data_IF_686279294458
#
_entry.id   IF_686279294458
#
_cell.length_a   1.000
_cell.length_b   1.000
_cell.length_c   1.000
_cell.angle_alpha   90.00
_cell.angle_beta   90.00
_cell.angle_gamma   90.00
#
_symmetry.space_group_name_H-M   'P 1'
#
loop_
_entity.id
_entity.type
_entity.pdbx_description
1 polymer ?
#
# COMPACT_ATOMS: atom_id res chain seq x y z
N UNK A 1 22.09 33.10 53.37
CA UNK A 1 21.33 32.09 53.74
C UNK A 1 20.07 32.50 52.87
N UNK A 2 20.44 31.72 52.07
CA UNK A 2 19.24 30.94 51.05
C UNK A 2 19.76 30.07 50.14
N UNK A 3 19.63 28.43 50.89
CA UNK A 3 20.39 27.66 50.22
C UNK A 3 19.16 26.35 49.92
N UNK A 4 18.98 25.89 48.46
CA UNK A 4 18.19 24.78 48.63
C UNK A 4 16.91 25.02 48.49
N UNK A 5 16.65 25.26 46.88
CA UNK A 5 14.77 24.80 46.08
C UNK A 5 15.01 24.62 45.12
N UNK A 6 15.62 24.66 44.36
CA UNK A 6 16.21 24.40 42.60
C UNK A 6 16.45 22.83 41.93
N UNK A 7 16.35 22.25 42.79
CA UNK A 7 17.14 20.66 42.05
C UNK A 7 16.25 19.24 42.22
N UNK A 8 14.97 19.12 42.03
CA UNK A 8 13.83 18.56 42.71
C UNK A 8 13.08 18.31 41.85
N UNK A 9 12.93 19.56 40.41
CA UNK A 9 11.69 19.46 39.11
C UNK A 9 12.48 18.37 37.95
N UNK A 10 13.71 18.54 38.00
CA UNK A 10 14.09 17.47 36.56
C UNK A 10 12.92 15.73 36.38
N UNK A 11 11.94 16.26 36.90
CA UNK A 11 10.84 15.36 36.13
C UNK A 11 11.75 14.10 35.49
N UNK A 12 11.20 13.01 36.44
CA UNK A 12 11.13 11.97 35.66
C UNK A 12 11.26 11.02 34.36
N UNK A 13 11.53 11.70 33.10
CA UNK A 13 11.50 11.70 32.21
C UNK A 13 11.97 9.65 32.00
N UNK A 14 11.21 9.01 32.95
CA UNK A 14 11.81 7.65 32.69
C UNK A 14 10.97 7.45 30.82
N UNK A 15 11.89 7.03 30.21
CA UNK A 15 12.09 6.47 29.16
C UNK A 15 11.29 5.60 29.25
N UNK A 16 10.00 5.19 29.00
CA UNK A 16 9.08 3.86 28.93
C UNK A 16 9.25 3.84 27.10
N UNK A 17 10.61 3.12 26.54
CA UNK A 17 10.65 2.44 25.63
C UNK A 17 9.83 1.08 25.44
N UNK A 18 8.87 1.47 25.25
CA UNK A 18 7.51 0.77 24.58
C UNK A 18 7.63 -0.42 23.83
N UNK A 19 8.26 -1.90 24.31
CA UNK A 19 8.63 -2.85 23.22
C UNK A 19 6.86 -3.36 22.94
N UNK A 20 6.21 -2.29 21.95
CA UNK A 20 5.35 -2.71 21.65
C UNK A 20 5.94 -3.61 20.33
N UNK A 21 5.98 -4.85 20.12
CA UNK A 21 6.26 -5.99 19.31
C UNK A 21 5.15 -5.80 18.35
N UNK A 22 5.38 -5.05 17.30
CA UNK A 22 4.42 -4.50 16.32
C UNK A 22 4.06 -5.74 15.28
N UNK A 23 2.67 -5.92 15.87
CA UNK A 23 1.88 -7.09 15.08
C UNK A 23 2.28 -6.88 13.32
N UNK A 24 2.81 -8.18 13.05
CA UNK A 24 3.54 -8.34 11.31
C UNK A 24 2.17 -7.75 10.68
N UNK A 25 2.31 -7.05 9.83
CA UNK A 25 1.31 -6.14 8.94
C UNK A 25 0.49 -7.62 8.04
N UNK A 26 -0.76 -7.32 8.24
CA UNK A 26 -1.40 -8.26 7.47
C UNK A 26 -0.65 -8.54 6.11
N UNK A 27 -0.97 -10.16 5.85
CA UNK A 27 -0.58 -10.78 4.66
C UNK A 27 -1.97 -10.35 4.23
N UNK A 28 -2.26 -9.63 2.40
CA UNK A 28 -3.02 -9.54 1.55
C UNK A 28 -3.26 -10.37 0.81
N UNK A 29 -2.32 -10.82 0.04
CA UNK A 29 -2.24 -11.72 -1.45
C UNK A 29 -1.09 -12.53 -0.64
N UNK A 30 -0.69 -14.09 -1.49
CA UNK A 30 0.44 -14.74 -1.37
C UNK A 30 0.85 -14.41 -3.42
N UNK A 31 1.60 -14.79 -3.19
CA UNK A 31 2.52 -15.24 -4.83
C UNK A 31 1.53 -16.88 -5.56
N UNK A 32 1.04 -16.51 -6.36
CA UNK A 32 0.21 -17.40 -7.37
C UNK A 32 1.03 -18.11 -8.01
N UNK A 33 1.65 -19.10 -8.06
CA UNK A 33 2.62 -20.15 -9.41
C UNK A 33 1.61 -20.30 -9.91
N UNK A 34 2.32 -20.23 -11.67
CA UNK A 34 1.75 -20.41 -12.26
C UNK A 34 0.77 -19.37 -13.70
N UNK A 35 0.71 -18.00 -12.97
CA UNK A 35 -0.10 -17.03 -13.51
C UNK A 35 0.38 -16.62 -14.46
N UNK A 36 1.76 -16.74 -14.93
CA UNK A 36 2.43 -16.36 -16.08
C UNK A 36 3.16 -15.20 -16.24
N UNK A 37 4.46 -14.98 -16.84
CA UNK A 37 5.62 -14.52 -16.05
C UNK A 37 6.03 -12.72 -16.79
N UNK A 38 4.76 -12.58 -17.26
CA UNK A 38 4.44 -10.97 -18.09
C UNK A 38 5.33 -9.57 -16.38
N UNK A 39 5.90 -9.14 -16.86
CA UNK A 39 6.57 -7.75 -15.96
C UNK A 39 6.40 -6.62 -16.19
N UNK A 40 6.66 -5.71 -15.50
CA UNK A 40 6.78 -4.48 -15.58
C UNK A 40 7.56 -3.62 -14.41
N UNK A 41 8.57 -3.71 -14.93
CA UNK A 41 9.45 -3.06 -14.29
C UNK A 41 9.16 -1.63 -13.60
N UNK A 42 8.85 -1.36 -11.94
CA UNK A 42 9.07 -0.16 -11.55
C UNK A 42 10.23 0.22 -10.55
N UNK A 43 10.49 1.34 -10.08
CA UNK A 43 11.58 2.02 -9.51
C UNK A 43 12.31 1.29 -8.14
N UNK A 44 10.95 0.47 -7.11
CA UNK A 44 11.22 -0.11 -6.39
C UNK A 44 12.43 -0.93 -6.28
N UNK A 45 13.04 -0.57 -5.02
CA UNK A 45 14.14 -1.59 -4.71
C UNK A 45 13.85 -2.83 -3.61
N UNK A 46 12.25 -3.10 -3.66
CA UNK A 46 11.63 -4.20 -3.06
C UNK A 46 11.53 -5.42 -4.14
N UNK A 47 11.91 -6.33 -4.23
CA UNK A 47 11.72 -7.36 -4.95
C UNK A 47 10.52 -8.47 -4.59
N UNK A 48 9.85 -7.80 -3.20
CA UNK A 48 8.43 -8.64 -3.18
C UNK A 48 7.66 -7.01 -3.85
N UNK A 49 7.81 -6.30 -3.46
CA UNK A 49 6.77 -4.88 -4.22
C UNK A 49 6.39 -5.32 -5.44
N UNK A 50 7.85 -5.29 -6.13
CA UNK A 50 8.05 -5.69 -7.92
C UNK A 50 7.04 -7.29 -8.19
N UNK A 51 7.19 -8.15 -7.38
CA UNK A 51 6.48 -9.64 -7.39
C UNK A 51 5.16 -9.52 -7.33
N UNK A 52 4.74 -8.56 -6.41
CA UNK A 52 3.14 -8.45 -6.42
C UNK A 52 2.61 -7.14 -6.96
N UNK A 53 3.25 -6.25 -7.47
CA UNK A 53 2.84 -5.28 -8.56
C UNK A 53 2.53 -6.08 -9.91
N UNK A 54 4.07 -6.92 -10.18
CA UNK A 54 3.41 -7.65 -11.41
C UNK A 54 2.35 -8.72 -11.41
N UNK A 55 2.26 -9.31 -10.19
CA UNK A 55 0.69 -9.91 -10.47
C UNK A 55 -0.19 -9.34 -10.42
N UNK A 56 -0.54 -8.15 -9.34
CA UNK A 56 -1.36 -7.37 -9.45
C UNK A 56 -1.69 -6.98 -10.75
N UNK A 57 -0.93 -6.69 -11.91
CA UNK A 57 -0.81 -6.17 -13.61
C UNK A 57 -1.47 -7.39 -14.07
N UNK A 58 -0.84 -8.88 -13.94
CA UNK A 58 -1.43 -9.77 -14.64
C UNK A 58 -2.79 -10.05 -14.45
N UNK A 59 -2.99 -10.34 -13.17
CA UNK A 59 -4.38 -10.35 -12.32
C UNK A 59 -5.66 -9.14 -13.19
N UNK A 60 -5.26 -7.64 -13.25
CA UNK A 60 -5.68 -6.63 -13.94
C UNK A 60 -6.34 -7.34 -14.89
N UNK A 61 -5.62 -7.67 -15.71
CA UNK A 61 -5.22 -7.96 -17.64
C UNK A 61 -6.02 -9.57 -17.67
N UNK A 62 -6.17 -10.04 -16.95
CA UNK A 62 -7.04 -11.35 -16.83
C UNK A 62 -8.28 -11.42 -16.11
N UNK A 63 -8.73 -10.21 -15.75
CA UNK A 63 -10.03 -9.56 -15.12
C UNK A 63 -10.48 -10.01 -13.91
N UNK A 64 -9.44 -10.16 -13.30
CA UNK A 64 -9.39 -11.20 -11.68
C UNK A 64 -9.31 -9.79 -10.97
N UNK A 65 -10.14 -8.72 -10.51
CA UNK A 65 -9.99 -7.61 -10.36
C UNK A 65 -9.80 -7.59 -8.69
N UNK A 66 -10.22 -8.44 -7.84
CA UNK A 66 -10.51 -8.25 -6.12
C UNK A 66 -8.55 -8.72 -5.82
N UNK A 67 -8.06 -9.82 -6.45
CA UNK A 67 -6.75 -10.41 -5.99
C UNK A 67 -5.72 -9.62 -6.87
N UNK A 68 -6.23 -8.30 -7.67
CA UNK A 68 -5.41 -7.38 -8.44
C UNK A 68 -5.04 -6.95 -7.32
N UNK A 69 -6.10 -6.12 -6.70
CA UNK A 69 -6.41 -5.11 -5.80
C UNK A 69 -5.36 -5.86 -4.58
N UNK A 70 -5.64 -7.33 -3.74
CA UNK A 70 -5.38 -7.55 -2.76
C UNK A 70 -3.34 -7.40 -3.22
N UNK A 71 -3.14 -7.98 -4.55
CA UNK A 71 -1.39 -7.78 -5.00
C UNK A 71 -0.86 -6.77 -4.87
N UNK A 72 -1.82 -5.54 -5.33
CA UNK A 72 -1.04 -4.24 -5.31
C UNK A 72 -0.75 -3.66 -3.82
N UNK A 73 -2.08 -4.03 -3.25
CA UNK A 73 -2.14 -3.71 -1.85
C UNK A 73 -0.83 -4.89 -0.69
N UNK A 74 -0.81 -5.78 -0.94
CA UNK A 74 0.21 -6.24 -0.93
C UNK A 74 2.06 -5.73 -1.15
N UNK A 75 1.91 -5.10 -2.19
CA UNK A 75 3.04 -4.63 -2.85
C UNK A 75 3.58 -3.14 -2.45
N UNK A 76 1.89 -2.51 -1.59
CA UNK A 76 2.25 -1.00 -1.08
C UNK A 76 3.02 -1.52 0.39
N UNK A 77 2.49 -2.41 1.38
CA UNK A 77 3.15 -3.11 2.46
C UNK A 77 4.50 -3.48 2.32
N UNK A 78 5.16 -3.83 1.08
CA UNK A 78 6.48 -3.83 0.89
C UNK A 78 7.23 -2.67 0.59
N UNK A 79 6.75 -1.66 -0.43
CA UNK A 79 7.42 -0.22 -0.55
C UNK A 79 6.04 0.96 -0.39
N UNK A 80 5.83 1.46 0.67
CA UNK A 80 4.60 2.08 1.17
C UNK A 80 5.17 3.95 0.34
N UNK A 81 5.95 3.63 0.29
CA UNK A 81 6.34 5.01 -0.10
C UNK A 81 6.50 5.33 -1.94
N UNK A 82 6.59 3.90 -2.60
CA UNK A 82 6.72 4.20 -3.94
C UNK A 82 4.88 4.55 -4.41
N UNK A 83 4.84 5.28 -5.39
CA UNK A 83 3.67 5.82 -6.21
C UNK A 83 2.73 4.52 -6.99
N UNK A 84 3.40 3.24 -7.80
CA UNK A 84 2.90 2.30 -8.79
C UNK A 84 2.29 1.54 -8.33
N UNK A 85 2.48 0.43 -6.79
CA UNK A 85 1.41 0.00 -6.11
C UNK A 85 0.60 0.54 -5.62
N UNK A 86 0.01 1.81 -5.85
CA UNK A 86 -1.11 2.82 -5.80
C UNK A 86 -1.72 3.33 -6.91
N UNK A 87 -0.91 3.46 -7.83
CA UNK A 87 -1.28 3.24 -9.32
C UNK A 87 -2.21 1.58 -9.78
N UNK A 88 -1.97 0.92 -9.30
CA UNK A 88 -2.08 -0.08 -9.47
C UNK A 88 -3.53 -0.47 -8.96
N UNK A 89 -3.23 -0.39 -7.55
CA UNK A 89 -5.00 -0.34 -7.28
C UNK A 89 -6.20 0.68 -8.01
N UNK A 90 -5.62 1.81 -8.01
CA UNK A 90 -6.43 2.93 -8.78
C UNK A 90 -7.16 2.05 -10.58
N UNK A 91 -6.23 1.47 -10.92
CA UNK A 91 -6.04 1.00 -12.25
C UNK A 91 -7.14 -0.41 -11.88
N UNK A 92 -7.06 -1.38 -10.79
CA UNK A 92 -8.06 -2.65 -11.02
C UNK A 92 -9.20 -1.98 -10.01
N UNK A 93 -9.42 -0.80 -9.03
CA UNK A 93 -10.86 0.00 -8.06
C UNK A 93 -11.52 0.08 -9.67
N UNK A 94 -11.01 0.75 -10.85
CA UNK A 94 -11.86 2.07 -11.48
C UNK A 94 -12.86 0.83 -12.18
N UNK A 95 -13.67 1.49 -13.16
CA UNK A 95 -14.61 0.96 -13.51
C UNK A 95 -13.95 -0.27 -14.52
N UNK A 96 -14.78 -1.53 -14.55
CA UNK A 96 -14.32 -2.46 -15.21
C UNK A 96 -15.07 -2.24 -17.09
N UNK A 97 -14.10 -2.97 -18.10
CA UNK A 97 -14.54 -2.86 -19.29
C UNK A 97 -16.50 -2.94 -19.13
N UNK A 98 -16.54 -3.61 -18.67
CA UNK A 98 -18.17 -4.38 -18.71
C UNK A 98 -18.78 -3.60 -17.40
N UNK A 99 -18.79 -2.56 -17.15
CA UNK A 99 -19.41 -1.86 -15.84
C UNK A 99 -20.49 -0.75 -16.81
N UNK A 100 -20.17 -0.47 -17.92
CA UNK A 100 -20.71 0.80 -18.89
C UNK A 100 -22.21 -0.56 -19.10
N UNK A 101 -21.94 -1.44 -19.68
CA UNK A 101 -23.05 -2.30 -20.47
C UNK A 101 -24.36 -2.73 -19.18
N UNK A 102 -23.65 -2.51 -18.01
CA UNK A 102 -24.68 -2.97 -16.43
C UNK A 102 -25.04 -1.81 -16.03
N UNK A 103 -24.58 -0.38 -17.05
CA UNK A 103 -24.91 1.16 -16.02
C UNK A 103 -24.75 1.12 -14.32
N UNK A 104 -23.85 0.00 -14.25
CA UNK A 104 -22.80 0.49 -12.62
C UNK A 104 -22.15 1.90 -13.13
N UNK A 105 -22.01 2.61 -11.35
CA UNK A 105 -21.56 3.49 -11.05
C UNK A 105 -19.65 3.02 -11.54
N UNK A 106 -18.87 3.94 -11.57
CA UNK A 106 -17.57 3.68 -11.69
C UNK A 106 -16.88 3.34 -10.94
N UNK A 107 -17.12 3.98 -9.40
CA UNK A 107 -16.33 3.99 -8.37
C UNK A 107 -17.09 4.62 -7.07
N UNK A 108 -18.37 3.62 -7.10
CA UNK A 108 -19.53 3.85 -5.79
C UNK A 108 -19.12 3.90 -4.47
N UNK A 109 -17.69 3.82 -4.05
CA UNK A 109 -17.15 3.71 -2.76
C UNK A 109 -15.97 4.88 -2.70
N UNK A 110 -15.44 5.90 -4.02
CA UNK A 110 -14.68 5.91 -4.20
C UNK A 110 -13.09 5.43 -3.65
N UNK A 111 -12.99 4.24 -3.94
CA UNK A 111 -11.72 3.84 -3.80
C UNK A 111 -10.80 3.98 -4.80
N UNK A 112 -11.16 4.08 -5.88
CA UNK A 112 -10.30 4.13 -7.06
C UNK A 112 -10.04 5.51 -6.87
N UNK A 113 -10.53 6.88 -6.58
CA UNK A 113 -10.32 7.98 -6.58
C UNK A 113 -9.11 8.49 -5.56
N UNK A 114 -9.55 7.65 -4.13
CA UNK A 114 -8.45 7.53 -3.09
C UNK A 114 -6.85 6.93 -3.63
N UNK A 115 -7.25 5.97 -4.33
CA UNK A 115 -5.98 5.10 -5.17
C UNK A 115 -5.41 6.41 -5.67
N UNK A 116 -5.80 6.98 -6.36
CA UNK A 116 -5.20 7.64 -7.71
C UNK A 116 -4.48 8.73 -6.28
N UNK A 117 -5.31 9.48 -5.19
CA UNK A 117 -4.64 10.57 -4.44
C UNK A 117 -3.77 9.94 -3.51
N UNK A 118 -3.72 8.47 -3.33
CA UNK A 118 -2.52 8.04 -2.45
C UNK A 118 -1.19 7.65 -3.17
N UNK A 119 -1.58 7.82 -4.77
CA UNK A 119 -0.42 7.51 -5.73
C UNK A 119 0.21 9.25 -6.05
N UNK A 120 -0.61 9.73 -6.16
CA UNK A 120 -0.25 11.35 -6.43
C UNK A 120 0.79 12.01 -5.53
N UNK A 121 0.33 11.79 -4.31
CA UNK A 121 0.93 12.06 -2.82
C UNK A 121 2.19 11.56 -2.83
N UNK A 122 2.69 10.86 -3.55
CA UNK A 122 4.05 9.56 -3.47
C UNK A 122 4.59 9.86 -5.33
N UNK A 123 4.39 10.86 -5.62
CA UNK A 123 4.63 11.02 -7.39
C UNK A 123 5.82 11.14 -7.44
N UNK A 124 6.77 11.93 -6.49
CA UNK A 124 8.03 11.72 -6.66
C UNK A 124 8.81 11.02 -6.47
N UNK A 125 8.67 9.51 -6.04
CA UNK A 125 9.00 8.36 -5.27
C UNK A 125 9.72 7.58 -6.56
N UNK A 126 8.70 8.14 -7.92
CA UNK A 126 8.75 7.18 -8.69
C UNK A 126 9.66 6.88 -9.62
#
# INVERSE_FOLDING_TARGET
MIIRLLAVLTLLASFAHSNAVAEPEPTLAVLVPGGGNYSRPISTESEMAQKFFDQGLRFAWSFYFPESIASYQQAAIYDPEHPMPYWGMAHAMGPNPNSRYAQMPDDPEGEGLKAIKNALARIDNA
#
